data_IF_545534783227
#
_entry.id   IF_545534783227
#
_cell.length_a   1.000
_cell.length_b   1.000
_cell.length_c   1.000
_cell.angle_alpha   90.00
_cell.angle_beta   90.00
_cell.angle_gamma   90.00
#
_symmetry.space_group_name_H-M   'P 1'
#
loop_
_entity.id
_entity.type
_entity.pdbx_description
1 polymer ?
#
# COMPACT_ATOMS: atom_id res chain seq x y z
N UNK A 1 -50.55 64.50 24.28
CA UNK A 1 -50.14 63.54 23.92
C UNK A 1 -49.06 63.46 24.95
N UNK A 2 -48.77 61.96 25.13
CA UNK A 2 -47.46 61.57 25.64
C UNK A 2 -47.67 60.13 25.21
N UNK A 3 -46.09 59.45 25.12
CA UNK A 3 -45.51 58.43 24.21
C UNK A 3 -44.14 57.75 25.32
N UNK A 4 -44.28 56.84 25.23
CA UNK A 4 -43.77 56.33 26.15
C UNK A 4 -42.80 54.86 24.68
N UNK A 5 -41.71 55.50 24.93
CA UNK A 5 -40.68 54.05 23.59
C UNK A 5 -39.63 53.12 23.91
N UNK A 6 -39.45 52.52 23.69
CA UNK A 6 -38.10 51.79 24.18
C UNK A 6 -37.51 51.22 22.93
N UNK A 7 -36.17 50.95 22.66
CA UNK A 7 -35.42 50.43 21.39
C UNK A 7 -34.49 49.00 22.26
N UNK A 8 -34.65 48.34 21.43
CA UNK A 8 -33.68 47.33 21.30
C UNK A 8 -32.75 47.16 20.34
N UNK A 9 -31.07 47.30 20.66
CA UNK A 9 -30.34 47.51 20.24
C UNK A 9 -29.47 45.73 19.70
N UNK A 10 -29.23 45.30 18.61
CA UNK A 10 -28.48 44.50 18.40
C UNK A 10 -27.09 44.67 18.14
N UNK A 11 -25.72 44.08 18.92
CA UNK A 11 -24.38 44.69 18.83
C UNK A 11 -23.71 42.76 18.87
N UNK A 12 -22.44 43.60 18.34
CA UNK A 12 -21.29 42.28 18.68
C UNK A 12 -20.33 42.44 20.11
N UNK A 13 -19.95 41.16 20.40
CA UNK A 13 -19.34 41.44 21.99
C UNK A 13 -18.46 42.43 21.92
N UNK A 14 -17.90 43.34 20.44
CA UNK A 14 -17.15 44.15 20.73
C UNK A 14 -17.68 46.01 20.47
N UNK A 15 -19.23 45.57 20.62
CA UNK A 15 -19.82 46.59 20.78
C UNK A 15 -20.63 47.33 19.31
N UNK A 16 -19.83 46.95 18.03
CA UNK A 16 -20.30 47.52 17.26
C UNK A 16 -21.78 46.96 16.46
N UNK A 17 -22.62 47.29 15.87
CA UNK A 17 -23.66 47.18 15.48
C UNK A 17 -24.20 45.80 14.37
N UNK A 18 -24.83 44.97 15.45
CA UNK A 18 -25.25 43.75 14.36
C UNK A 18 -25.84 43.36 13.48
N UNK A 19 -26.99 44.36 14.23
CA UNK A 19 -28.12 44.17 13.12
C UNK A 19 -28.98 45.75 13.32
N UNK A 20 -30.16 46.25 12.66
CA UNK A 20 -30.92 47.14 12.55
C UNK A 20 -31.58 47.46 14.00
N UNK A 21 -31.41 48.24 14.67
CA UNK A 21 -32.33 48.50 16.35
C UNK A 21 -33.69 49.06 15.36
N UNK A 22 -34.49 47.90 16.52
CA UNK A 22 -35.88 48.04 16.60
C UNK A 22 -36.63 49.04 17.42
N UNK A 23 -37.13 49.95 17.08
CA UNK A 23 -38.17 50.90 18.63
C UNK A 23 -39.23 51.04 18.19
N UNK A 24 -40.03 50.62 19.07
CA UNK A 24 -41.26 50.90 19.21
C UNK A 24 -41.80 51.68 19.96
N UNK A 25 -43.61 51.95 20.25
CA UNK A 25 -44.02 53.28 21.47
C UNK A 25 -45.60 53.34 21.14
N UNK A 26 -46.04 53.18 22.87
CA UNK A 26 -47.04 53.17 23.25
C UNK A 26 -47.36 54.55 23.35
N UNK A 27 -48.94 55.16 23.02
CA UNK A 27 -49.04 56.62 22.32
C UNK A 27 -50.26 56.68 23.14
N UNK A 28 -50.74 57.74 24.29
CA UNK A 28 -51.90 57.96 24.80
C UNK A 28 -51.82 59.54 24.98
N UNK A 29 -53.38 59.89 24.77
CA UNK A 29 -54.22 61.13 24.18
C UNK A 29 -55.11 61.40 25.80
N UNK A 30 -55.13 62.66 26.41
CA UNK A 30 -56.51 62.85 26.70
C UNK A 30 -56.95 63.82 26.22
N UNK A 31 -58.29 64.39 26.46
CA UNK A 31 -58.64 65.30 26.18
C UNK A 31 -59.01 66.49 27.34
N UNK A 32 -58.68 67.77 26.83
CA UNK A 32 -58.44 69.03 28.11
C UNK A 32 -59.61 70.18 28.00
N UNK A 33 -60.35 70.24 28.75
CA UNK A 33 -61.16 71.51 28.67
C UNK A 33 -60.49 72.79 29.27
N UNK A 34 -60.62 73.84 27.96
CA UNK A 34 -59.86 74.90 27.85
C UNK A 34 -60.91 75.99 28.33
N UNK A 35 -60.59 76.96 28.87
CA UNK A 35 -61.72 78.73 29.07
C UNK A 35 -61.30 79.75 27.94
N UNK A 36 -62.11 79.53 27.16
CA UNK A 36 -61.83 80.15 26.06
C UNK A 36 -61.31 81.46 26.08
N UNK A 37 -61.84 81.84 27.18
CA UNK A 37 -61.40 84.01 27.62
C UNK A 37 -60.01 83.97 27.76
N UNK A 38 -59.45 82.90 29.07
CA UNK A 38 -58.06 83.09 30.24
C UNK A 38 -57.16 82.45 29.35
N UNK A 39 -57.56 81.21 28.44
CA UNK A 39 -57.01 80.58 27.88
C UNK A 39 -56.03 79.30 28.41
N UNK A 40 -56.80 79.13 29.77
CA UNK A 40 -56.27 78.28 31.01
C UNK A 40 -56.97 76.71 30.89
N UNK A 41 -56.20 75.82 31.15
CA UNK A 41 -56.57 74.48 31.16
C UNK A 41 -57.13 74.32 32.62
N UNK A 42 -58.96 74.51 32.24
CA UNK A 42 -59.70 74.05 33.89
C UNK A 42 -59.89 72.60 34.29
N UNK A 43 -59.67 71.66 33.12
CA UNK A 43 -59.81 69.76 34.09
C UNK A 43 -59.17 69.48 32.63
N UNK A 44 -58.19 67.69 33.01
CA UNK A 44 -57.84 67.13 32.58
C UNK A 44 -58.19 65.94 32.42
N UNK A 45 -59.17 65.20 31.43
CA UNK A 45 -59.61 64.31 31.82
C UNK A 45 -58.61 62.97 31.50
N UNK A 46 -59.52 61.57 31.85
CA UNK A 46 -58.57 60.39 31.88
C UNK A 46 -57.69 60.48 30.11
N UNK A 47 -56.37 59.82 30.61
CA UNK A 47 -55.92 58.91 29.76
C UNK A 47 -56.15 57.76 29.05
N UNK A 48 -55.86 58.02 27.41
CA UNK A 48 -56.32 56.81 26.72
C UNK A 48 -55.59 56.70 25.76
N UNK A 49 -55.18 54.89 25.65
CA UNK A 49 -54.64 54.48 24.32
C UNK A 49 -55.16 53.49 23.40
N UNK A 50 -55.06 53.76 22.25
CA UNK A 50 -55.36 52.82 21.16
C UNK A 50 -54.03 51.52 21.33
N UNK A 51 -53.23 51.44 21.61
CA UNK A 51 -52.19 50.25 22.44
C UNK A 51 -51.41 51.02 23.35
N UNK A 52 -51.66 50.09 24.42
CA UNK A 52 -50.64 50.12 25.64
C UNK A 52 -49.70 49.29 25.94
N UNK A 53 -49.17 48.48 24.36
CA UNK A 53 -48.40 47.29 24.84
C UNK A 53 -47.15 48.17 23.42
N UNK A 54 -45.78 48.12 24.36
CA UNK A 54 -44.80 48.32 23.21
C UNK A 54 -44.50 46.90 23.14
N UNK A 55 -44.06 46.98 21.90
CA UNK A 55 -43.88 45.13 21.15
C UNK A 55 -42.05 44.91 21.70
N UNK A 56 -42.09 43.77 21.97
CA UNK A 56 -40.87 43.23 21.95
C UNK A 56 -40.26 42.60 20.18
N UNK A 57 -39.27 41.61 20.24
CA UNK A 57 -38.89 41.39 19.21
C UNK A 57 -38.28 40.05 19.23
N UNK A 58 -37.82 39.55 18.55
CA UNK A 58 -36.77 38.11 18.06
C UNK A 58 -35.83 37.86 17.41
N UNK A 59 -35.06 38.30 18.32
CA UNK A 59 -33.26 38.81 17.93
C UNK A 59 -33.16 37.92 16.43
N UNK A 60 -32.62 39.06 15.58
CA UNK A 60 -32.23 38.63 14.14
C UNK A 60 -31.54 36.88 13.70
N UNK A 61 -31.59 36.43 13.03
CA UNK A 61 -30.51 35.33 12.92
C UNK A 61 -29.22 36.07 12.03
N UNK A 62 -28.15 35.81 12.54
CA UNK A 62 -26.64 35.77 12.30
C UNK A 62 -26.38 35.11 11.63
N UNK A 63 -25.76 34.62 11.11
CA UNK A 63 -24.68 33.36 10.77
C UNK A 63 -23.65 33.39 10.92
N UNK A 64 -23.20 32.40 11.95
CA UNK A 64 -21.96 32.26 12.86
C UNK A 64 -22.22 33.10 14.04
N UNK A 65 -23.29 33.29 14.73
CA UNK A 65 -23.71 34.06 15.76
C UNK A 65 -24.71 33.79 16.61
N UNK A 66 -24.43 33.69 17.99
CA UNK A 66 -25.44 33.11 19.20
C UNK A 66 -25.99 34.42 19.53
N UNK A 67 -27.30 34.64 19.64
CA UNK A 67 -27.67 36.03 20.50
C UNK A 67 -27.68 35.79 22.23
N UNK A 68 -27.55 36.60 22.68
CA UNK A 68 -27.58 36.20 24.07
C UNK A 68 -29.36 36.25 24.88
N UNK A 69 -30.05 36.54 23.98
CA UNK A 69 -31.37 36.67 24.49
C UNK A 69 -31.56 36.10 22.55
N UNK A 70 -32.43 35.25 22.95
CA UNK A 70 -33.19 34.53 21.16
C UNK A 70 -34.34 35.83 21.21
N UNK A 71 -35.57 36.19 22.29
CA UNK A 71 -36.13 37.27 21.88
C UNK A 71 -36.41 38.40 23.06
N UNK A 72 -36.94 39.54 22.96
CA UNK A 72 -37.41 39.99 24.10
C UNK A 72 -38.80 40.76 24.35
N UNK A 73 -39.25 40.34 25.30
CA UNK A 73 -40.85 40.56 25.50
C UNK A 73 -41.43 41.89 25.01
N UNK A 74 -42.73 41.60 25.15
CA UNK A 74 -43.16 43.03 25.02
C UNK A 74 -43.33 43.83 26.63
N UNK A 75 -44.11 44.52 26.59
CA UNK A 75 -43.90 45.53 27.67
C UNK A 75 -45.28 46.13 27.72
N UNK A 76 -46.24 45.85 28.74
CA UNK A 76 -47.56 46.41 28.98
C UNK A 76 -47.10 47.57 29.39
N UNK A 77 -47.94 49.01 29.52
CA UNK A 77 -47.79 49.98 30.00
C UNK A 77 -48.64 51.23 30.18
N UNK A 78 -48.86 52.21 31.63
CA UNK A 78 -50.13 53.30 31.40
C UNK A 78 -49.40 54.42 30.97
N UNK A 79 -49.89 55.42 30.93
CA UNK A 79 -49.73 56.81 30.88
C UNK A 79 -48.78 57.30 32.17
N UNK A 80 -48.59 56.72 33.30
CA UNK A 80 -48.41 57.13 34.47
C UNK A 80 -46.92 56.61 34.48
N UNK A 81 -46.56 55.39 33.63
CA UNK A 81 -45.28 54.16 33.70
C UNK A 81 -44.27 54.97 33.59
N UNK A 82 -43.15 54.95 34.14
CA UNK A 82 -41.71 55.12 33.49
C UNK A 82 -41.63 54.82 32.25
N UNK A 83 -40.78 55.67 31.59
CA UNK A 83 -40.22 54.95 30.29
C UNK A 83 -39.02 53.65 30.82
N UNK A 84 -40.02 52.66 29.85
CA UNK A 84 -39.06 51.23 29.54
C UNK A 84 -37.38 51.60 29.43
N UNK A 85 -36.69 50.79 30.18
CA UNK A 85 -35.26 51.31 29.98
C UNK A 85 -35.15 50.15 28.67
N UNK A 86 -33.65 51.06 27.49
CA UNK A 86 -33.75 50.20 26.27
C UNK A 86 -33.15 48.86 26.72
N UNK A 87 -32.89 47.80 25.60
CA UNK A 87 -32.43 46.20 25.72
C UNK A 87 -31.09 46.49 24.73
N UNK A 88 -30.11 45.95 24.72
CA UNK A 88 -29.45 45.41 24.42
C UNK A 88 -29.23 43.93 24.08
N UNK A 89 -29.11 43.29 22.97
CA UNK A 89 -28.78 42.46 22.59
C UNK A 89 -27.04 42.23 22.19
N UNK A 90 -27.19 40.86 22.70
CA UNK A 90 -25.10 40.91 22.09
C UNK A 90 -25.01 39.50 21.40
N UNK A 91 -24.39 39.37 20.38
CA UNK A 91 -24.29 38.66 19.21
C UNK A 91 -22.70 38.24 19.93
N UNK A 92 -22.68 36.60 20.48
CA UNK A 92 -21.16 36.26 20.34
C UNK A 92 -21.11 35.41 19.37
N UNK A 93 -19.78 34.82 18.68
CA UNK A 93 -20.00 33.71 17.84
C UNK A 93 -19.94 32.46 18.69
N UNK A 94 -21.13 31.86 17.28
CA UNK A 94 -21.20 30.40 17.53
C UNK A 94 -20.64 29.49 18.04
N UNK A 95 -20.98 28.46 18.46
CA UNK A 95 -20.06 27.11 18.97
C UNK A 95 -19.91 26.23 17.74
N UNK A 96 -18.46 25.87 17.34
CA UNK A 96 -18.70 24.92 16.26
C UNK A 96 -17.69 23.68 16.49
N UNK A 97 -18.32 22.75 16.07
CA UNK A 97 -17.31 21.30 16.42
C UNK A 97 -17.07 20.53 14.65
N UNK A 98 -15.41 20.39 14.56
CA UNK A 98 -15.30 19.45 13.50
C UNK A 98 -14.98 17.78 13.70
N UNK A 99 -14.70 17.37 13.10
CA UNK A 99 -14.88 15.93 13.33
C UNK A 99 -13.91 15.37 12.18
N UNK A 100 -12.47 14.72 12.13
CA UNK A 100 -11.77 14.27 11.68
C UNK A 100 -11.56 12.61 11.69
N UNK A 101 -12.20 12.31 10.73
CA UNK A 101 -11.81 10.35 10.35
C UNK A 101 -10.77 9.62 10.09
N UNK A 102 -9.89 8.97 10.67
CA UNK A 102 -9.26 8.34 9.94
C UNK A 102 -9.49 7.18 9.33
N UNK A 103 -9.60 6.64 8.19
CA UNK A 103 -10.14 5.43 7.44
C UNK A 103 -9.49 4.59 6.73
N UNK A 104 -9.43 3.35 6.67
CA UNK A 104 -8.82 2.47 5.73
C UNK A 104 -9.29 2.28 4.31
N UNK A 105 -8.58 2.05 3.46
CA UNK A 105 -9.38 1.89 1.70
C UNK A 105 -10.75 0.98 1.73
N UNK A 106 -10.96 0.21 2.72
CA UNK A 106 -11.77 0.35 2.48
C UNK A 106 -13.61 0.89 3.70
N UNK A 107 -13.16 2.14 3.69
CA UNK A 107 -13.79 3.17 4.65
C UNK A 107 -14.00 2.56 6.31
N UNK A 108 -13.21 1.67 7.01
CA UNK A 108 -12.91 1.17 8.37
C UNK A 108 -12.64 2.04 8.82
N UNK A 109 -13.58 2.50 9.94
CA UNK A 109 -13.26 3.61 11.35
C UNK A 109 -11.72 3.06 11.51
N UNK A 110 -10.45 3.49 11.73
CA UNK A 110 -9.11 3.54 12.72
C UNK A 110 -8.74 4.17 13.71
N UNK A 111 -9.60 5.52 13.19
CA UNK A 111 -9.63 6.58 14.33
C UNK A 111 -10.31 7.34 14.36
N UNK A 112 -10.80 8.13 15.70
CA UNK A 112 -11.60 9.71 15.23
C UNK A 112 -11.39 10.55 16.11
N UNK A 113 -11.28 11.93 15.74
CA UNK A 113 -10.63 13.00 16.41
C UNK A 113 -12.06 13.78 16.58
N UNK A 114 -12.28 14.83 17.42
CA UNK A 114 -13.67 16.40 17.17
C UNK A 114 -12.51 17.46 18.26
N UNK A 115 -12.77 18.45 17.82
CA UNK A 115 -12.35 19.63 17.62
C UNK A 115 -13.33 20.74 17.67
N UNK A 116 -13.51 21.22 18.82
CA UNK A 116 -14.73 22.72 19.45
C UNK A 116 -13.83 23.83 19.34
N UNK A 117 -14.71 24.81 18.73
CA UNK A 117 -14.00 26.18 18.60
C UNK A 117 -15.04 26.93 18.77
N UNK A 118 -14.88 28.39 17.94
CA UNK A 118 -16.11 29.39 17.32
C UNK A 118 -16.23 29.40 16.02
N UNK A 119 -16.74 30.00 15.44
CA UNK A 119 -17.25 30.58 14.10
C UNK A 119 -16.24 31.00 13.53
N UNK A 120 -15.51 30.80 12.50
CA UNK A 120 -14.82 31.36 11.86
C UNK A 120 -13.11 31.27 12.33
N UNK A 121 -12.96 30.76 13.79
CA UNK A 121 -11.74 30.36 13.84
C UNK A 121 -10.98 29.25 13.38
N UNK A 122 -9.53 29.34 13.25
CA UNK A 122 -8.85 28.29 12.80
C UNK A 122 -8.93 26.74 13.79
N UNK A 123 -9.37 25.55 13.02
CA UNK A 123 -9.46 24.30 13.75
C UNK A 123 -8.11 24.10 13.97
N UNK A 124 -7.78 23.53 15.20
CA UNK A 124 -6.30 23.11 15.48
C UNK A 124 -6.08 21.50 15.35
N UNK A 125 -4.77 22.12 15.04
CA UNK A 125 -4.34 20.64 14.17
C UNK A 125 -3.36 19.52 15.13
N UNK A 126 -3.14 19.69 16.36
CA UNK A 126 -2.56 19.06 17.48
C UNK A 126 -2.58 17.49 17.33
N UNK A 127 -3.60 17.90 17.47
CA UNK A 127 -4.37 16.07 17.66
C UNK A 127 -4.47 15.30 15.71
N UNK A 128 -4.90 16.24 15.41
CA UNK A 128 -4.69 15.62 13.73
C UNK A 128 -3.11 14.91 13.39
N UNK A 129 -2.01 16.15 13.59
CA UNK A 129 -0.70 15.37 13.32
C UNK A 129 -0.25 14.72 14.44
N UNK A 130 -0.62 14.22 15.40
CA UNK A 130 -0.06 13.58 16.85
C UNK A 130 -0.89 12.15 16.33
N UNK A 131 -2.24 11.97 15.94
CA UNK A 131 -2.64 10.96 15.35
C UNK A 131 -2.28 10.41 14.05
N UNK A 132 -1.71 11.60 13.10
CA UNK A 132 -1.44 11.13 12.09
C UNK A 132 0.19 10.04 12.29
N UNK A 133 1.05 11.17 13.09
CA UNK A 133 2.13 10.16 12.90
C UNK A 133 1.97 8.96 13.78
N UNK A 134 1.02 8.81 14.64
CA UNK A 134 0.53 7.50 15.41
C UNK A 134 0.25 6.61 14.40
N UNK A 135 -0.30 6.53 13.10
CA UNK A 135 -1.00 5.96 12.42
C UNK A 135 0.36 5.57 11.42
N UNK A 136 1.12 6.50 10.81
CA UNK A 136 1.88 6.57 10.04
C UNK A 136 3.34 5.27 10.91
N UNK A 137 3.48 5.73 12.15
CA UNK A 137 4.33 4.96 12.57
C UNK A 137 3.44 3.26 13.06
N UNK A 138 2.58 3.13 12.87
CA UNK A 138 2.05 1.83 12.85
C UNK A 138 2.41 1.49 11.15
N UNK A 139 2.59 1.45 10.51
CA UNK A 139 2.90 1.33 8.97
C UNK A 139 2.00 1.60 7.84
N UNK A 140 0.80 2.87 8.39
CA UNK A 140 -0.08 3.42 7.21
C UNK A 140 0.42 4.21 6.52
N UNK A 141 0.03 4.61 4.99
CA UNK A 141 0.53 5.74 4.32
C UNK A 141 -0.82 6.23 3.64
N UNK A 142 -0.66 7.67 3.83
CA UNK A 142 -1.52 8.40 3.17
C UNK A 142 -2.23 8.33 2.01
N UNK A 143 -3.36 7.86 1.73
CA UNK A 143 -3.84 8.18 0.42
C UNK A 143 -4.67 8.98 -0.25
N UNK A 144 -5.25 9.77 0.76
CA UNK A 144 -6.51 10.99 0.48
C UNK A 144 -6.60 11.98 1.37
N UNK A 145 -6.23 12.87 2.08
CA UNK A 145 -6.48 13.67 3.02
C UNK A 145 -7.16 15.00 2.58
N UNK A 146 -8.62 15.19 3.15
CA UNK A 146 -9.34 16.24 3.44
C UNK A 146 -8.83 17.54 4.06
N UNK A 147 -8.60 16.95 5.31
CA UNK A 147 -7.94 17.89 6.09
C UNK A 147 -6.44 18.49 6.18
N UNK A 148 -5.83 18.25 5.00
CA UNK A 148 -4.24 18.51 5.12
C UNK A 148 -4.19 19.67 5.24
N UNK A 149 -4.83 20.50 4.78
CA UNK A 149 -4.65 22.36 4.75
C UNK A 149 -5.00 22.49 6.00
N UNK A 150 -4.34 23.94 6.78
CA UNK A 150 -5.20 24.73 7.95
C UNK A 150 -6.81 25.17 7.76
N UNK A 151 -7.54 25.04 8.71
CA UNK A 151 -9.08 24.92 8.04
C UNK A 151 -9.71 26.18 8.91
N UNK A 152 -10.62 26.30 8.99
CA UNK A 152 -11.25 26.98 10.26
C UNK A 152 -13.14 26.69 10.29
N UNK A 153 -13.59 26.64 11.57
CA UNK A 153 -15.15 26.36 11.64
C UNK A 153 -15.64 27.17 10.61
N UNK A 154 -16.62 26.92 10.44
CA UNK A 154 -17.89 27.89 9.32
C UNK A 154 -19.06 28.45 10.27
N UNK A 155 -19.76 29.32 9.28
CA UNK A 155 -20.80 29.67 10.34
C UNK A 155 -22.02 29.21 10.75
N UNK A 156 -22.32 27.11 9.98
CA UNK A 156 -23.61 26.85 10.44
C UNK A 156 -23.44 26.22 11.43
N UNK A 157 -24.07 27.23 12.95
CA UNK A 157 -23.96 26.08 14.09
C UNK A 157 -24.69 24.90 13.92
N UNK A 158 -25.75 24.28 12.97
CA UNK A 158 -26.77 23.54 13.01
C UNK A 158 -25.70 22.46 12.61
N UNK A 159 -24.67 22.46 12.05
CA UNK A 159 -24.06 21.21 11.23
C UNK A 159 -22.87 21.06 11.77
N UNK A 160 -21.73 19.78 12.23
CA UNK A 160 -20.70 19.64 12.34
C UNK A 160 -20.19 19.58 11.18
N UNK A 161 -19.00 20.34 11.17
CA UNK A 161 -17.64 19.65 9.89
C UNK A 161 -17.11 18.30 10.12
N UNK A 162 -17.23 17.81 8.69
CA UNK A 162 -16.67 16.72 8.69
C UNK A 162 -15.20 16.16 7.55
N UNK A 163 -14.05 15.93 7.79
CA UNK A 163 -13.23 15.55 7.24
C UNK A 163 -12.49 13.95 6.95
N UNK A 164 -12.47 13.47 6.37
CA UNK A 164 -12.22 12.09 6.20
C UNK A 164 -10.60 12.07 6.06
N UNK A 165 -9.51 11.20 6.42
CA UNK A 165 -7.99 10.99 5.95
C UNK A 165 -8.10 9.49 5.67
N UNK A 166 -7.95 9.44 4.60
CA UNK A 166 -7.65 7.95 4.10
C UNK A 166 -6.38 7.28 4.02
N UNK A 167 -6.52 5.82 4.34
CA UNK A 167 -4.88 5.63 4.69
C UNK A 167 -5.07 3.91 3.54
N UNK A 168 -3.96 3.56 3.93
CA UNK A 168 -3.42 2.36 3.37
C UNK A 168 -2.71 1.71 3.92
N UNK A 169 -2.48 0.33 4.48
CA UNK A 169 -1.38 -0.63 5.07
C UNK A 169 -0.06 -0.26 4.01
N UNK A 170 0.82 -0.42 4.19
CA UNK A 170 2.43 -0.33 3.66
C UNK A 170 2.48 -1.68 3.58
N UNK A 171 3.17 -1.72 2.45
CA UNK A 171 3.80 -3.21 1.93
C UNK A 171 5.02 -2.64 1.54
N UNK A 172 5.75 -3.71 1.72
CA UNK A 172 7.47 -3.94 1.95
C UNK A 172 8.31 -4.85 0.87
N UNK A 173 8.69 -5.13 0.29
CA UNK A 173 9.57 -6.45 -0.23
C UNK A 173 10.37 -7.20 0.98
N UNK A 174 10.07 -8.31 0.46
CA UNK A 174 11.49 -9.40 1.31
C UNK A 174 12.28 -9.95 0.19
N UNK A 175 13.34 -9.75 0.05
CA UNK A 175 14.83 -10.84 -0.69
C UNK A 175 15.09 -11.37 0.06
N UNK A 176 15.24 -12.56 0.08
CA UNK A 176 15.87 -13.80 0.50
C UNK A 176 17.33 -13.90 0.51
N UNK A 177 18.04 -12.92 -0.85
CA UNK A 177 19.04 -12.83 -1.39
C UNK A 177 19.98 -11.60 -0.64
N UNK A 178 19.13 -10.61 0.17
CA UNK A 178 19.38 -9.42 0.28
C UNK A 178 18.68 -9.66 2.02
N UNK A 179 18.70 -10.44 2.73
CA UNK A 179 17.51 -10.25 3.94
C UNK A 179 17.91 -8.56 4.52
N UNK A 180 16.87 -8.11 5.47
CA UNK A 180 17.14 -6.90 6.19
C UNK A 180 17.69 -7.32 7.53
N UNK A 181 18.06 -6.68 8.10
CA UNK A 181 18.81 -7.02 9.58
C UNK A 181 17.98 -6.42 10.65
N UNK A 182 17.83 -7.64 11.93
CA UNK A 182 17.22 -6.86 12.78
C UNK A 182 17.48 -5.73 13.11
N UNK A 183 16.34 -5.04 13.09
CA UNK A 183 15.94 -3.76 13.91
C UNK A 183 15.85 -2.84 12.66
N UNK A 184 16.20 -2.89 11.38
CA UNK A 184 15.81 -2.11 10.86
C UNK A 184 14.50 -1.97 10.68
N UNK A 185 14.34 -0.91 9.80
CA UNK A 185 12.80 -0.36 9.80
C UNK A 185 12.17 -0.69 8.40
N UNK A 186 11.16 -1.58 8.35
CA UNK A 186 10.25 -2.31 7.77
C UNK A 186 10.23 -1.32 6.68
N UNK A 187 10.13 -0.15 6.25
CA UNK A 187 10.24 0.37 5.12
C UNK A 187 11.32 1.75 5.56
N UNK A 188 12.20 1.63 4.70
CA UNK A 188 13.40 2.73 4.78
C UNK A 188 13.14 4.02 4.63
N UNK A 189 11.76 4.47 4.36
CA UNK A 189 11.17 5.90 4.48
C UNK A 189 10.55 5.89 5.22
N UNK A 190 10.16 4.96 5.86
CA UNK A 190 9.80 5.05 7.30
C UNK A 190 10.29 4.98 8.20
N UNK A 191 11.50 5.31 9.31
CA UNK A 191 12.22 4.95 9.98
C UNK A 191 12.13 5.00 11.49
N UNK A 192 10.97 5.85 11.88
CA UNK A 192 10.05 5.72 13.12
C UNK A 192 9.11 4.45 12.92
N UNK A 193 8.72 3.76 12.04
CA UNK A 193 7.75 2.98 11.34
C UNK A 193 7.84 1.76 12.04
N UNK A 194 7.77 0.21 11.87
CA UNK A 194 7.71 -0.80 12.65
C UNK A 194 8.92 -0.84 11.68
N UNK A 195 9.44 -1.95 13.01
CA UNK A 195 11.11 -2.74 12.09
C UNK A 195 10.87 -4.19 12.12
N UNK A 196 12.11 -4.81 11.41
CA UNK A 196 12.17 -6.70 11.51
C UNK A 196 12.86 -6.77 12.68
N UNK A 197 12.18 -7.65 13.02
CA UNK A 197 12.35 -8.75 14.02
C UNK A 197 13.19 -10.12 13.66
N UNK A 198 14.26 -10.66 14.53
CA UNK A 198 14.86 -11.76 14.36
C UNK A 198 13.99 -13.14 13.33
N UNK A 199 12.65 -13.37 14.18
CA UNK A 199 11.59 -14.16 14.08
C UNK A 199 10.98 -14.21 12.76
N UNK A 200 10.82 -12.53 12.49
CA UNK A 200 10.00 -12.31 11.14
C UNK A 200 10.84 -12.52 9.93
N UNK A 201 12.41 -12.21 10.38
CA UNK A 201 13.08 -12.70 9.75
C UNK A 201 13.56 -13.52 8.81
N UNK A 202 13.73 -14.59 9.69
CA UNK A 202 13.33 -16.30 9.85
C UNK A 202 12.60 -17.00 9.52
N UNK A 203 11.22 -16.28 9.58
CA UNK A 203 10.10 -17.28 8.89
C UNK A 203 9.90 -16.77 7.59
N UNK A 204 9.85 -15.43 6.96
CA UNK A 204 9.92 -15.01 5.89
C UNK A 204 11.37 -15.63 5.04
N UNK A 205 12.49 -15.97 5.47
CA UNK A 205 13.74 -17.09 4.99
C UNK A 205 13.06 -18.50 4.58
N UNK A 206 12.50 -18.70 5.10
CA UNK A 206 11.75 -20.37 5.23
C UNK A 206 10.46 -20.03 4.46
N UNK A 207 10.03 -19.18 3.85
CA UNK A 207 9.06 -19.13 3.11
C UNK A 207 9.57 -18.56 1.51
N UNK A 208 10.98 -17.96 1.58
CA UNK A 208 10.84 -17.16 0.34
C UNK A 208 12.34 -18.43 -0.24
N UNK A 209 12.91 -19.25 0.36
CA UNK A 209 13.89 -20.06 0.15
C UNK A 209 13.43 -21.42 -0.08
N UNK A 210 13.76 -22.24 -1.09
CA UNK A 210 13.58 -23.67 -0.78
C UNK A 210 14.97 -24.15 -1.81
N UNK A 211 15.35 -25.36 -1.34
CA UNK A 211 16.04 -26.40 -1.60
C UNK A 211 16.25 -27.73 -2.03
N UNK A 212 16.38 -28.25 -3.29
CA UNK A 212 15.96 -29.64 -3.39
C UNK A 212 17.88 -29.99 -3.40
N UNK A 213 17.97 -31.27 -2.73
CA UNK A 213 19.73 -31.62 -2.50
C UNK A 213 19.20 -33.24 -3.00
N UNK A 214 20.56 -33.92 -3.29
CA UNK A 214 20.62 -35.28 -4.28
C UNK A 214 21.96 -35.67 -3.08
N UNK A 215 21.58 -36.75 -2.72
CA UNK A 215 23.05 -37.86 -2.15
C UNK A 215 23.02 -39.52 -3.13
N UNK A 216 24.16 -39.12 -3.59
CA UNK A 216 24.58 -40.64 -4.19
C UNK A 216 25.90 -40.97 -3.33
N UNK A 217 25.31 -42.08 -2.74
CA UNK A 217 26.34 -43.27 -1.97
C UNK A 217 26.83 -44.17 -2.40
N UNK A 218 28.41 -44.25 -2.21
CA UNK A 218 28.90 -45.20 -2.75
C UNK A 218 29.49 -46.63 -2.08
N UNK A 219 28.88 -47.74 -2.07
CA UNK A 219 28.78 -48.99 -0.75
C UNK A 219 29.54 -50.14 -1.94
N UNK A 220 30.04 -51.12 -0.49
CA UNK A 220 30.21 -52.18 -1.41
C UNK A 220 28.78 -53.55 -1.00
N UNK A 221 28.70 -54.53 -1.74
CA UNK A 221 27.62 -55.29 -1.60
C UNK A 221 27.33 -55.48 0.03
N UNK A 222 28.37 -55.45 0.84
CA UNK A 222 27.91 -55.58 2.48
C UNK A 222 27.55 -54.91 2.90
N UNK A 223 27.35 -53.71 2.12
CA UNK A 223 26.81 -52.23 3.07
C UNK A 223 27.56 -51.27 3.38
N UNK A 224 28.97 -51.24 3.26
CA UNK A 224 30.43 -50.79 3.76
C UNK A 224 30.44 -49.47 2.87
N UNK A 225 30.41 -48.54 3.35
CA UNK A 225 30.98 -47.28 2.32
C UNK A 225 32.43 -47.75 1.94
N UNK A 226 31.82 -47.67 0.26
CA UNK A 226 32.95 -47.85 -0.71
C UNK A 226 33.92 -46.78 -1.22
N UNK A 227 33.50 -45.38 -1.01
CA UNK A 227 34.10 -44.01 -1.89
C UNK A 227 32.67 -43.11 -0.47
N UNK A 228 33.53 -41.89 -0.35
CA UNK A 228 33.32 -40.87 -0.33
C UNK A 228 31.64 -40.34 -0.98
N UNK A 229 30.62 -39.85 -0.47
CA UNK A 229 29.39 -39.84 -1.09
C UNK A 229 29.16 -38.49 -1.54
N UNK A 230 28.96 -38.06 -2.92
CA UNK A 230 28.37 -37.26 -3.44
C UNK A 230 26.81 -36.37 -3.39
N UNK A 231 26.95 -35.06 -2.65
CA UNK A 231 25.65 -34.71 -2.36
C UNK A 231 25.57 -33.16 -3.46
N UNK A 232 24.62 -32.97 -4.09
CA UNK A 232 24.35 -31.67 -4.82
C UNK A 232 22.65 -30.82 -4.44
N UNK A 233 22.85 -29.86 -4.82
CA UNK A 233 21.93 -28.78 -4.53
C UNK A 233 21.50 -27.89 -5.36
N UNK A 234 20.27 -27.69 -5.81
CA UNK A 234 19.14 -26.84 -6.35
C UNK A 234 18.74 -25.74 -5.61
N UNK A 235 19.12 -24.43 -5.67
CA UNK A 235 18.48 -23.36 -4.47
C UNK A 235 17.47 -22.58 -5.27
N UNK A 236 16.65 -22.44 -5.07
CA UNK A 236 15.38 -21.31 -5.44
C UNK A 236 15.05 -20.47 -4.27
N UNK A 237 14.68 -18.89 -4.90
CA UNK A 237 14.36 -18.32 -4.44
C UNK A 237 12.80 -17.34 -4.70
N UNK A 238 12.16 -16.60 -3.89
CA UNK A 238 11.34 -15.66 -4.63
C UNK A 238 11.18 -14.06 -3.76
N UNK A 239 11.12 -13.07 -4.41
CA UNK A 239 10.21 -12.07 -2.96
C UNK A 239 9.47 -12.76 -2.31
N UNK A 240 8.73 -11.81 -1.45
CA UNK A 240 7.32 -11.67 -0.75
C UNK A 240 7.45 -10.18 -0.76
N UNK A 241 6.05 -10.25 -0.91
CA UNK A 241 5.30 -8.93 -0.40
C UNK A 241 4.76 -8.82 0.70
N UNK A 242 5.67 -8.24 2.13
CA UNK A 242 4.87 -8.15 3.74
C UNK A 242 4.13 -7.19 3.87
N UNK A 243 3.25 -6.72 4.71
CA UNK A 243 2.16 -6.12 4.69
C UNK A 243 2.59 -5.60 6.11
N UNK A 244 2.96 -4.05 6.39
CA UNK A 244 3.96 -3.57 7.37
C UNK A 244 2.69 -3.95 8.88
N UNK A 245 1.71 -3.63 8.68
CA UNK A 245 0.95 -2.87 9.98
C UNK A 245 0.36 -4.70 10.34
N UNK A 246 0.04 -5.43 9.49
CA UNK A 246 -0.46 -7.37 10.26
C UNK A 246 0.76 -7.67 9.97
N UNK A 247 1.91 -7.39 9.47
CA UNK A 247 3.28 -8.68 9.39
C UNK A 247 2.61 -9.67 8.74
N UNK A 248 1.61 -9.67 7.23
CA UNK A 248 1.78 -11.05 7.15
C UNK A 248 2.42 -10.69 5.87
N UNK A 249 2.79 -11.84 5.20
CA UNK A 249 2.49 -12.44 3.63
C UNK A 249 1.66 -11.94 2.69
N UNK A 250 1.36 -10.81 2.15
CA UNK A 250 0.18 -10.65 0.89
C UNK A 250 0.58 -11.12 -0.36
N UNK A 251 1.54 -11.51 -0.46
CA UNK A 251 2.22 -11.66 -2.35
C UNK A 251 3.14 -12.78 -2.14
N UNK A 252 3.78 -13.70 -2.79
CA UNK A 252 4.81 -14.76 -3.05
C UNK A 252 4.83 -14.60 -4.54
N UNK A 253 6.25 -14.11 -4.78
CA UNK A 253 6.41 -13.89 -5.85
C UNK A 253 6.92 -15.30 -6.84
N UNK A 254 7.15 -14.93 -8.16
CA UNK A 254 7.75 -16.54 -8.94
C UNK A 254 9.17 -16.82 -8.67
N UNK A 255 9.18 -17.97 -7.92
CA UNK A 255 10.57 -18.81 -7.57
C UNK A 255 11.89 -18.09 -8.97
N UNK A 256 12.77 -17.75 -8.34
CA UNK A 256 13.81 -18.03 -9.49
C UNK A 256 15.13 -18.64 -8.72
N UNK A 257 15.77 -19.31 -9.71
CA UNK A 257 17.41 -19.87 -9.41
C UNK A 257 18.09 -19.41 -10.16
N UNK A 258 19.88 -19.78 -9.65
CA UNK A 258 20.89 -19.55 -10.64
C UNK A 258 21.14 -20.72 -11.00
N UNK A 259 20.97 -22.05 -10.68
CA UNK A 259 21.32 -23.33 -11.45
C UNK A 259 20.02 -24.03 -10.55
N UNK A 260 19.61 -24.83 -11.71
CA UNK A 260 17.97 -25.34 -11.73
C UNK A 260 18.85 -27.27 -11.96
N UNK A 261 19.65 -27.37 -11.44
CA UNK A 261 20.25 -28.55 -12.02
C UNK A 261 20.85 -29.47 -11.09
N UNK A 262 20.63 -30.47 -10.73
CA UNK A 262 21.43 -30.98 -9.17
C UNK A 262 22.36 -32.03 -10.00
N UNK A 263 23.75 -31.68 -9.99
CA UNK A 263 24.92 -32.74 -10.75
C UNK A 263 24.50 -34.18 -10.21
N UNK A 264 24.89 -34.84 -11.55
CA UNK A 264 25.01 -36.11 -11.23
C UNK A 264 26.65 -36.42 -10.90
N UNK A 265 26.97 -37.60 -10.87
CA UNK A 265 28.80 -37.93 -10.43
C UNK A 265 29.01 -39.64 -11.76
N UNK A 266 29.95 -38.82 -11.93
CA UNK A 266 30.89 -40.53 -12.49
C UNK A 266 31.17 -41.52 -10.71
N UNK A 267 30.66 -42.18 -11.20
CA UNK A 267 31.46 -43.65 -10.05
C UNK A 267 32.97 -43.43 -10.17
N UNK A 268 33.30 -43.72 -9.01
CA UNK A 268 35.10 -43.55 -8.42
C UNK A 268 35.37 -45.01 -8.78
N UNK A 269 36.44 -45.11 -9.30
CA UNK A 269 37.19 -46.01 -9.82
C UNK A 269 37.84 -46.84 -8.41
N UNK A 270 37.71 -48.00 -8.10
CA UNK A 270 37.90 -48.87 -6.82
C UNK A 270 38.69 -50.22 -7.69
N UNK A 271 40.03 -49.69 -7.39
CA UNK A 271 40.32 -51.05 -8.09
C UNK A 271 40.01 -52.71 -7.26
N UNK A 272 40.08 -53.81 -8.58
CA UNK A 272 39.36 -54.89 -8.27
C UNK A 272 37.64 -55.16 -8.12
N UNK A 273 36.82 -53.73 -8.00
CA UNK A 273 35.47 -53.77 -8.00
C UNK A 273 35.14 -52.75 -9.32
N UNK A 274 33.83 -53.45 -9.14
CA UNK A 274 32.97 -52.92 -10.60
C UNK A 274 31.87 -52.03 -10.13
N UNK A 275 31.46 -51.05 -10.01
CA UNK A 275 30.29 -50.50 -10.11
C UNK A 275 29.04 -51.07 -10.71
N UNK A 276 27.87 -50.93 -10.11
CA UNK A 276 26.39 -51.13 -10.74
C UNK A 276 26.20 -49.98 -11.60
N UNK A 277 25.98 -48.84 -11.32
CA UNK A 277 26.31 -47.73 -12.26
C UNK A 277 27.29 -47.05 -12.34
N UNK A 278 27.62 -46.74 -13.71
CA UNK A 278 29.24 -46.57 -14.10
C UNK A 278 29.43 -44.72 -13.98
N UNK A 279 27.76 -44.14 -13.98
CA UNK A 279 27.99 -42.61 -13.46
C UNK A 279 26.32 -42.27 -13.33
N UNK A 280 25.92 -41.92 -11.98
CA UNK A 280 24.33 -41.18 -12.16
C UNK A 280 24.44 -39.54 -12.84
N UNK A 281 23.47 -39.49 -13.59
CA UNK A 281 23.15 -38.50 -14.24
C UNK A 281 22.52 -37.27 -13.67
N UNK A 282 22.96 -36.28 -13.97
CA UNK A 282 22.24 -34.99 -13.54
C UNK A 282 20.57 -34.93 -13.82
N UNK A 283 20.37 -34.04 -12.64
CA UNK A 283 18.63 -33.96 -12.60
C UNK A 283 17.91 -32.74 -12.61
N UNK A 284 17.34 -32.33 -13.87
CA UNK A 284 16.64 -30.82 -13.98
C UNK A 284 15.49 -30.75 -13.03
N UNK A 285 15.77 -29.77 -11.83
CA UNK A 285 14.12 -29.80 -11.37
C UNK A 285 13.81 -28.31 -11.02
N UNK A 286 12.76 -28.11 -10.70
CA UNK A 286 11.70 -27.14 -10.55
C UNK A 286 11.76 -26.72 -8.99
N UNK A 287 11.17 -25.30 -8.73
CA UNK A 287 11.00 -25.01 -7.29
C UNK A 287 9.79 -26.06 -7.23
N UNK A 288 8.97 -26.48 -7.82
CA UNK A 288 7.73 -27.59 -7.62
C UNK A 288 8.13 -28.62 -7.17
N UNK A 289 9.27 -29.03 -7.96
CA UNK A 289 9.58 -30.68 -7.76
C UNK A 289 9.68 -30.83 -6.68
N UNK A 290 8.94 -32.62 -6.89
CA UNK A 290 9.49 -33.26 -5.80
C UNK A 290 10.81 -33.22 -5.21
N UNK A 291 11.21 -33.66 -3.86
CA UNK A 291 13.02 -33.50 -3.48
C UNK A 291 13.31 -35.31 -4.88
N UNK A 292 14.31 -35.56 -4.94
CA UNK A 292 15.31 -36.37 -5.92
C UNK A 292 15.49 -37.37 -5.00
N UNK A 293 15.15 -38.41 -5.37
CA UNK A 293 15.40 -39.62 -4.09
C UNK A 293 16.97 -39.99 -4.65
N UNK A 294 17.69 -40.29 -3.18
CA UNK A 294 19.22 -40.28 -3.10
C UNK A 294 19.31 -41.38 -3.52
N UNK A 295 20.55 -41.48 -4.26
CA UNK A 295 20.66 -43.01 -5.63
C UNK A 295 22.25 -43.65 -4.58
N UNK A 296 21.76 -44.41 -4.51
CA UNK A 296 23.21 -45.47 -3.99
C UNK A 296 23.62 -46.39 -5.14
N UNK A 297 24.95 -46.52 -5.42
CA UNK A 297 25.76 -46.95 -6.66
C UNK A 297 26.53 -48.41 -5.41
N UNK A 298 26.24 -49.50 -6.22
CA UNK A 298 26.89 -50.58 -5.43
C UNK A 298 28.17 -51.23 -6.06
N UNK A 299 29.30 -51.41 -5.48
CA UNK A 299 30.26 -51.62 -5.70
C UNK A 299 30.58 -53.60 -5.48
N UNK A 300 30.54 -54.22 -6.69
CA UNK A 300 30.83 -55.90 -6.67
C UNK A 300 32.15 -56.43 -6.93
N UNK A 301 32.55 -56.73 -6.02
CA UNK A 301 34.25 -57.49 -6.80
C UNK A 301 34.67 -57.79 -8.06
N UNK A 302 35.47 -57.37 -9.04
CA UNK A 302 35.78 -57.94 -9.95
C UNK A 302 35.67 -59.35 -9.95
N UNK A 303 35.36 -60.51 -11.00
CA UNK A 303 35.62 -61.72 -10.87
C UNK A 303 36.54 -61.77 -11.78
N UNK A 304 37.78 -62.36 -11.11
CA UNK A 304 39.24 -62.09 -11.83
C UNK A 304 38.38 -63.85 -12.99
N UNK A 305 38.56 -63.61 -14.20
CA UNK A 305 38.55 -64.36 -15.36
C UNK A 305 39.33 -65.87 -15.17
N UNK A 306 38.70 -66.79 -15.26
CA UNK A 306 39.66 -68.15 -14.94
C UNK A 306 40.64 -67.90 -15.66
N UNK A 307 41.77 -68.23 -15.20
CA UNK A 307 42.89 -68.69 -15.85
C UNK A 307 42.97 -69.76 -16.94
N UNK A 308 43.30 -68.87 -18.06
CA UNK A 308 43.18 -70.06 -19.42
C UNK A 308 43.89 -71.32 -18.85
N UNK A 309 43.36 -72.64 -19.35
CA UNK A 309 44.13 -74.24 -19.28
C UNK A 309 44.64 -73.97 -20.72
N UNK A 310 45.67 -74.14 -20.37
CA UNK A 310 46.26 -74.54 -22.00
C UNK A 310 45.88 -75.57 -22.77
N UNK A 311 45.63 -75.13 -23.96
CA UNK A 311 45.09 -76.03 -25.27
C UNK A 311 46.33 -76.43 -25.91
N UNK A 312 46.14 -78.29 -25.74
CA UNK A 312 46.92 -79.04 -26.34
C UNK A 312 47.13 -78.73 -27.71
N UNK A 313 48.09 -79.17 -28.42
CA UNK A 313 48.32 -78.39 -30.00
C UNK A 313 47.05 -79.37 -31.20
N UNK A 314 46.71 -78.88 -31.79
CA UNK A 314 46.08 -79.86 -32.85
C UNK A 314 46.88 -80.04 -33.93
N UNK A 315 47.19 -81.44 -34.62
CA UNK A 315 47.83 -81.55 -35.96
C UNK A 315 47.03 -81.02 -36.88
N UNK A 316 48.15 -80.99 -38.32
CA UNK A 316 47.73 -80.65 -39.03
C UNK A 316 46.69 -81.15 -40.62
N UNK A 317 45.88 -80.77 -41.03
CA UNK A 317 45.12 -81.52 -41.97
C UNK A 317 45.60 -81.51 -43.60
N UNK A 318 45.43 -82.54 -44.11
CA UNK A 318 45.68 -82.84 -45.93
C UNK A 318 45.05 -83.96 -46.12
N UNK A 319 44.61 -84.57 -47.65
CA UNK A 319 43.84 -83.72 -48.62
C UNK A 319 42.30 -84.32 -48.77
N UNK A 320 42.05 -83.23 -50.09
CA UNK A 320 40.48 -83.17 -50.48
C UNK A 320 40.49 -84.62 -51.68
N UNK A 321 39.19 -84.48 -52.09
CA UNK A 321 38.70 -84.74 -52.99
C UNK A 321 37.05 -84.91 -53.18
N UNK A 322 36.27 -83.72 -53.99
CA UNK A 322 34.84 -83.34 -54.70
C UNK A 322 34.09 -84.00 -54.74
N UNK A 323 32.46 -82.82 -54.92
CA UNK A 323 31.97 -82.62 -55.78
C UNK A 323 31.28 -83.18 -56.69
N UNK A 324 30.12 -83.04 -57.54
CA UNK A 324 29.50 -82.38 -57.99
C UNK A 324 28.88 -80.75 -58.27
N UNK A 325 29.12 -79.61 -58.41
CA UNK A 325 27.95 -78.39 -58.42
C UNK A 325 26.81 -78.13 -59.34
N UNK A 326 25.92 -77.46 -59.60
CA UNK A 326 25.84 -76.13 -59.90
C UNK A 326 24.74 -75.75 -59.74
N UNK A 327 23.63 -74.36 -60.09
CA UNK A 327 24.61 -73.02 -60.14
C UNK A 327 23.93 -71.81 -59.48
N UNK A 328 24.51 -71.03 -59.18
CA UNK A 328 25.06 -69.75 -59.34
C UNK A 328 24.02 -68.79 -60.61
N UNK A 329 23.91 -67.91 -60.46
CA UNK A 329 24.64 -66.52 -60.53
C UNK A 329 23.60 -65.34 -60.53
N UNK A 330 23.33 -64.00 -60.71
CA UNK A 330 24.91 -63.14 -60.74
C UNK A 330 24.50 -61.66 -60.19
N UNK A 331 24.91 -60.82 -59.86
CA UNK A 331 26.62 -60.52 -59.68
C UNK A 331 26.33 -58.74 -59.44
N UNK A 332 26.61 -58.27 -57.79
CA UNK A 332 27.95 -57.60 -57.31
C UNK A 332 28.43 -56.57 -58.62
N UNK A 333 29.81 -55.72 -57.80
CA UNK A 333 30.46 -55.25 -56.46
C UNK A 333 30.57 -53.47 -57.06
N UNK A 334 31.10 -52.73 -56.23
CA UNK A 334 32.78 -52.12 -55.40
C UNK A 334 32.71 -51.32 -54.66
N UNK A 335 33.92 -50.70 -54.36
CA UNK A 335 35.06 -51.19 -53.99
C UNK A 335 35.75 -50.08 -52.85
N UNK A 336 36.53 -50.96 -51.97
CA UNK A 336 37.76 -50.39 -51.42
C UNK A 336 38.19 -48.67 -50.95
N UNK A 337 38.60 -48.38 -49.80
CA UNK A 337 40.35 -48.13 -49.76
C UNK A 337 40.18 -46.78 -48.48
N UNK A 338 40.76 -47.18 -47.52
CA UNK A 338 41.26 -46.19 -46.63
C UNK A 338 42.92 -45.23 -46.87
N UNK A 339 43.15 -44.44 -46.96
CA UNK A 339 44.23 -44.05 -45.53
C UNK A 339 44.14 -42.74 -44.62
N UNK A 340 44.57 -42.79 -43.61
CA UNK A 340 44.96 -41.73 -42.28
C UNK A 340 45.46 -40.41 -42.65
N UNK A 341 44.62 -39.68 -41.66
CA UNK A 341 45.13 -38.28 -40.50
C UNK A 341 46.21 -37.54 -41.16
N UNK A 342 45.45 -36.06 -40.73
CA UNK A 342 46.33 -34.55 -40.75
C UNK A 342 45.93 -33.63 -40.12
N UNK A 343 46.61 -33.04 -39.36
CA UNK A 343 46.27 -32.44 -37.92
C UNK A 343 46.04 -30.81 -37.97
N UNK A 344 45.75 -29.90 -36.92
CA UNK A 344 45.87 -29.58 -36.04
C UNK A 344 45.78 -27.86 -36.66
N UNK A 345 45.04 -27.22 -35.15
CA UNK A 345 45.42 -25.77 -35.20
C UNK A 345 44.32 -24.35 -35.66
N UNK A 346 44.13 -23.42 -35.33
CA UNK A 346 43.69 -23.14 -33.74
C UNK A 346 43.42 -21.48 -33.26
N UNK A 347 42.44 -21.00 -32.76
CA UNK A 347 42.43 -19.73 -32.02
C UNK A 347 42.18 -18.43 -32.54
N UNK A 348 41.59 -17.81 -31.72
CA UNK A 348 41.28 -16.15 -31.45
C UNK A 348 40.15 -15.71 -32.34
N UNK A 349 39.11 -14.73 -31.11
CA UNK A 349 38.63 -13.67 -31.06
C UNK A 349 38.84 -12.31 -32.17
N UNK A 350 37.69 -11.39 -32.68
CA UNK A 350 37.75 -10.19 -32.46
C UNK A 350 36.65 -9.39 -32.70
N UNK A 351 35.94 -8.97 -32.20
CA UNK A 351 35.29 -7.66 -32.32
C UNK A 351 34.98 -6.78 -33.42
N UNK A 352 33.54 -6.30 -34.05
CA UNK A 352 33.34 -5.26 -34.53
C UNK A 352 32.65 -4.60 -35.90
N UNK A 353 31.58 -4.40 -35.93
CA UNK A 353 30.69 -3.23 -35.99
C UNK A 353 30.45 -3.11 -37.74
N UNK A 354 28.85 -2.65 -37.98
CA UNK A 354 28.76 -2.24 -39.37
C UNK A 354 27.48 -2.13 -39.70
N UNK A 355 27.28 -0.75 -39.44
CA UNK A 355 25.53 -0.02 -39.97
C UNK A 355 25.64 0.35 -41.40
N UNK A 356 24.38 0.25 -41.79
CA UNK A 356 23.46 1.05 -42.73
C UNK A 356 22.18 0.99 -42.53
N UNK A 357 21.64 1.95 -42.09
CA UNK A 357 20.99 3.07 -42.86
C UNK A 357 19.85 2.91 -44.19
N UNK A 358 18.86 2.81 -43.91
CA UNK A 358 17.82 3.26 -44.49
C UNK A 358 17.08 4.69 -44.70
N UNK A 359 16.82 5.91 -45.16
CA UNK A 359 15.90 6.65 -45.27
C UNK A 359 14.59 7.00 -46.36
N UNK A 360 13.53 7.62 -45.85
CA UNK A 360 12.67 8.24 -46.44
C UNK A 360 11.34 7.86 -45.60
N UNK A 361 10.89 9.12 -45.05
CA UNK A 361 10.60 10.40 -45.54
C UNK A 361 9.15 11.26 -45.60
N UNK A 362 9.29 12.28 -44.55
CA UNK A 362 8.01 13.47 -44.40
C UNK A 362 7.06 13.13 -44.00
N UNK A 363 6.24 13.78 -43.22
CA UNK A 363 5.12 14.97 -43.34
C UNK A 363 4.73 15.67 -41.62
N UNK A 364 5.36 16.28 -41.14
CA UNK A 364 4.65 17.48 -40.44
C UNK A 364 3.40 18.38 -40.36
N UNK A 365 2.59 17.97 -39.51
CA UNK A 365 1.70 19.35 -38.89
C UNK A 365 1.63 19.53 -37.72
N UNK A 366 1.72 20.77 -37.44
CA UNK A 366 1.30 21.05 -36.11
C UNK A 366 0.92 23.37 -36.41
N UNK A 367 0.36 23.62 -36.01
CA UNK A 367 0.31 24.63 -34.47
C UNK A 367 -0.91 25.34 -33.86
N UNK A 368 -1.07 25.66 -33.41
CA UNK A 368 -0.71 26.99 -32.66
C UNK A 368 -0.47 27.03 -31.68
N UNK A 369 -0.03 28.39 -30.60
CA UNK A 369 -0.07 29.11 -29.42
C UNK A 369 -0.21 30.42 -30.41
N UNK A 370 -0.92 31.06 -29.18
CA UNK A 370 -1.43 32.06 -29.10
C UNK A 370 -1.15 33.09 -27.95
N UNK A 371 0.06 33.99 -28.18
CA UNK A 371 -0.38 35.47 -27.34
C UNK A 371 -0.68 35.98 -28.11
N UNK A 372 -1.69 37.84 -28.23
CA UNK A 372 -1.68 38.33 -26.60
C UNK A 372 -2.63 38.89 -25.99
N UNK A 373 -3.29 39.30 -25.14
CA UNK A 373 -4.00 40.72 -24.52
C UNK A 373 -3.35 40.74 -22.76
#
# INVERSE_FOLDING_TARGET
>A
MKELSRTIKYVYEDGKEAAPSFTDSAKFTRILKINVVTKAIVEKGPWTSQDDVIKGQTSPDIKGYVADKASVADVKVTADSAKPADEVVTYKKADQKATITFVDQAKKELAKISEGGKSGEPISRDQYLAKLKELTNQGYKVVNDEFKDPQNFDDDASKDQNYTVQLEEGVVPFDPNNPPKPNDPMDPKNPDGPKWTDDKIKSAQQEAVKELSRTIKYVYENGKEAAPSFTDSAKFTRILKINVVTKAIVEKGPWTSQDDVIKGQTSPDIKGYVADKASVADVKVTADSAKPADEVVTYKKAEVPPTPTPVPPTPAPVPNKQVPNKPVEPKVPGTTALPNTGEKSSSAAVLGLGIVATLAGVSLIKPRLKEED
#
